data_IF_013073336823
#
_entry.id   IF_013073336823
#
_cell.length_a   1.000
_cell.length_b   1.000
_cell.length_c   1.000
_cell.angle_alpha   90.00
_cell.angle_beta   90.00
_cell.angle_gamma   90.00
#
_symmetry.space_group_name_H-M   'P 1'
#
loop_
_entity.id
_entity.type
_entity.pdbx_description
1 polymer ?
#
# COMPACT_ATOMS: atom_id res chain seq x y z
N UNK A 1 -4.74 -3.61 -1.32
CA UNK A 1 -3.64 -3.06 -0.43
C UNK A 1 -2.85 -4.20 0.13
N UNK A 2 -3.72 -5.13 1.26
CA UNK A 2 -3.17 -5.88 1.88
C UNK A 2 -2.88 -7.04 1.13
N UNK A 3 -2.85 -7.61 0.09
CA UNK A 3 -1.90 -8.57 -1.00
C UNK A 3 -0.52 -8.22 -0.81
N UNK A 4 -0.67 -6.61 -1.55
CA UNK A 4 0.00 -5.84 -1.78
C UNK A 4 1.62 -5.94 -0.72
N UNK A 5 0.98 -5.39 0.13
CA UNK A 5 1.67 -5.55 1.67
C UNK A 5 2.45 -6.76 2.25
N UNK A 6 1.46 -7.75 2.30
CA UNK A 6 1.66 -9.04 2.83
C UNK A 6 2.67 -9.55 1.81
N UNK A 7 3.06 -9.38 1.03
CA UNK A 7 3.71 -10.11 -0.36
C UNK A 7 5.34 -9.05 0.33
N UNK A 8 5.20 -8.11 0.01
CA UNK A 8 6.09 -7.16 0.26
C UNK A 8 6.83 -7.29 1.93
N UNK A 9 5.67 -7.67 2.66
CA UNK A 9 6.64 -8.53 3.94
C UNK A 9 6.90 -9.35 4.07
N UNK A 10 6.33 -10.25 3.20
CA UNK A 10 6.92 -11.66 2.61
C UNK A 10 8.12 -11.80 1.96
N UNK A 11 8.63 -11.01 1.08
CA UNK A 11 9.88 -10.89 0.49
C UNK A 11 11.06 -10.48 1.57
N UNK A 12 10.16 -8.97 2.28
CA UNK A 12 11.14 -8.55 3.11
C UNK A 12 11.55 -9.96 4.14
N UNK A 13 10.68 -10.39 4.72
CA UNK A 13 10.91 -11.92 5.76
C UNK A 13 12.44 -12.67 5.07
N UNK A 14 11.93 -12.75 3.44
CA UNK A 14 12.80 -13.95 3.69
C UNK A 14 14.11 -13.45 2.93
N UNK A 15 14.51 -12.22 2.50
CA UNK A 15 15.73 -11.43 2.39
C UNK A 15 16.51 -11.59 3.61
N UNK A 16 15.80 -10.90 4.62
CA UNK A 16 16.30 -10.77 6.04
C UNK A 16 16.87 -12.64 6.74
N UNK A 17 15.92 -13.53 6.50
CA UNK A 17 16.21 -14.78 6.35
C UNK A 17 17.90 -15.19 5.49
N UNK A 18 17.80 -14.61 4.34
CA UNK A 18 19.05 -14.81 3.53
C UNK A 18 19.95 -14.06 3.94
N UNK A 19 19.88 -12.61 4.23
CA UNK A 19 20.73 -12.13 4.86
C UNK A 19 21.52 -12.60 6.27
N UNK A 20 20.55 -13.19 7.13
CA UNK A 20 21.36 -14.08 8.08
C UNK A 20 22.00 -15.28 8.12
N UNK A 21 21.64 -15.73 7.18
CA UNK A 21 22.20 -17.50 6.59
C UNK A 21 23.79 -17.19 5.99
N UNK A 22 23.60 -15.87 5.64
CA UNK A 22 24.87 -15.72 5.01
C UNK A 22 26.24 -15.36 6.07
N UNK A 23 24.81 -14.33 7.63
CA UNK A 23 25.72 -13.98 8.26
C UNK A 23 26.80 -14.99 9.14
N UNK A 24 25.81 -15.83 9.36
CA UNK A 24 25.53 -17.48 9.93
C UNK A 24 26.99 -17.98 9.45
N UNK A 25 27.00 -18.22 7.80
CA UNK A 25 27.71 -18.78 7.15
C UNK A 25 28.97 -18.22 7.07
N UNK A 26 29.25 -16.58 7.15
CA UNK A 26 30.37 -15.69 7.18
C UNK A 26 31.66 -16.51 8.69
N UNK A 27 30.51 -16.09 9.50
CA UNK A 27 30.77 -16.22 10.92
C UNK A 27 31.36 -17.66 11.08
N UNK A 28 30.24 -19.05 10.21
CA UNK A 28 31.50 -20.20 10.23
C UNK A 28 32.89 -20.26 9.62
N UNK A 29 33.05 -19.84 8.23
CA UNK A 29 33.74 -19.28 7.63
C UNK A 29 35.51 -18.45 8.24
N UNK A 30 35.00 -18.13 9.93
CA UNK A 30 36.06 -17.18 10.27
C UNK A 30 37.39 -17.94 10.14
N UNK A 31 37.41 -19.06 10.82
CA UNK A 31 38.89 -19.57 10.77
C UNK A 31 39.53 -19.92 9.27
N UNK A 32 38.81 -20.37 7.82
CA UNK A 32 39.27 -20.41 7.12
C UNK A 32 39.25 -19.40 6.01
N UNK A 33 39.47 -17.93 6.24
CA UNK A 33 39.17 -16.73 5.83
C UNK A 33 41.01 -16.23 6.61
N UNK A 34 41.15 -15.16 6.21
CA UNK A 34 41.88 -14.47 6.48
C UNK A 34 41.06 -13.13 7.42
N UNK A 35 42.25 -12.38 8.04
CA UNK A 35 41.27 -11.35 9.00
C UNK A 35 41.00 -9.86 7.73
N UNK A 36 41.41 -9.82 7.14
CA UNK A 36 41.19 -8.90 5.87
C UNK A 36 40.17 -9.31 4.95
N UNK A 37 40.02 -10.54 4.86
CA UNK A 37 39.19 -11.10 3.62
C UNK A 37 37.51 -11.23 5.02
N UNK A 38 37.84 -11.52 5.79
CA UNK A 38 36.16 -11.74 6.83
C UNK A 38 35.81 -9.91 7.06
N UNK A 39 37.05 -9.35 7.10
CA UNK A 39 36.12 -7.92 7.22
C UNK A 39 35.95 -7.05 5.99
N UNK A 40 36.48 -7.42 5.23
CA UNK A 40 35.70 -7.31 3.35
C UNK A 40 34.29 -7.85 3.41
N UNK A 41 34.28 -9.25 3.64
CA UNK A 41 32.69 -9.91 3.70
C UNK A 41 31.97 -9.28 4.58
N UNK A 42 32.07 -9.01 5.79
CA UNK A 42 31.83 -8.81 6.52
C UNK A 42 30.83 -6.93 6.84
N UNK A 43 31.92 -6.23 5.96
CA UNK A 43 31.84 -4.97 4.97
C UNK A 43 30.64 -5.25 4.01
N UNK A 44 30.99 -5.99 3.15
CA UNK A 44 29.64 -5.94 2.04
C UNK A 44 28.66 -6.39 2.51
N UNK A 45 28.47 -7.48 3.46
CA UNK A 45 26.96 -8.06 4.08
C UNK A 45 26.30 -6.97 4.84
N UNK A 46 26.98 -6.05 5.45
CA UNK A 46 26.73 -4.86 6.25
C UNK A 46 25.75 -3.92 5.33
N UNK A 47 26.38 -3.46 4.18
CA UNK A 47 26.18 -2.67 3.24
C UNK A 47 24.83 -3.33 2.28
N UNK A 48 24.77 -4.51 2.13
CA UNK A 48 23.63 -4.83 1.37
C UNK A 48 22.45 -4.96 2.49
N UNK A 49 22.79 -5.24 3.71
CA UNK A 49 21.60 -5.19 4.22
C UNK A 49 20.91 -3.57 5.03
N UNK A 50 21.81 -2.68 5.28
CA UNK A 50 21.10 -1.01 4.84
C UNK A 50 20.67 -1.04 3.84
N UNK A 51 21.27 -1.60 2.57
CA UNK A 51 20.75 -1.12 1.10
C UNK A 51 19.33 -1.84 1.22
N UNK A 52 19.05 -2.89 1.56
CA UNK A 52 18.14 -3.35 1.44
C UNK A 52 17.29 -2.78 2.02
N UNK A 53 17.16 -2.44 3.74
CA UNK A 53 16.35 -1.71 4.64
C UNK A 53 15.85 -0.28 3.97
N UNK A 54 16.87 0.26 3.25
CA UNK A 54 16.33 1.70 2.61
C UNK A 54 15.55 1.06 1.16
N UNK A 55 15.77 0.31 0.26
CA UNK A 55 14.78 -0.11 -0.77
C UNK A 55 13.95 -0.54 -0.07
N UNK A 56 13.19 -1.17 1.24
CA UNK A 56 12.33 -1.76 1.26
C UNK A 56 11.53 -0.47 2.06
N UNK A 57 11.98 0.40 2.64
CA UNK A 57 11.26 1.55 3.25
C UNK A 57 10.48 2.80 2.13
N UNK A 58 11.73 2.75 1.17
CA UNK A 58 10.99 3.48 -0.26
C UNK A 58 9.86 3.03 -0.83
N UNK A 59 9.56 1.24 -0.77
CA UNK A 59 8.89 0.87 -1.45
C UNK A 59 7.61 1.18 -0.89
N UNK A 60 7.58 0.84 0.86
CA UNK A 60 6.28 0.96 1.44
C UNK A 60 6.04 2.53 1.51
N UNK A 61 6.46 3.87 1.17
CA UNK A 61 6.64 5.36 0.96
C UNK A 61 5.59 5.05 -0.35
N UNK A 62 6.35 4.59 -1.58
CA UNK A 62 5.77 4.59 -2.53
C UNK A 62 4.11 4.23 -2.75
N UNK A 63 4.22 2.63 -1.87
CA UNK A 63 2.74 2.21 -1.84
C UNK A 63 1.89 3.03 -1.47
N UNK A 64 2.05 3.80 -0.11
CA UNK A 64 1.50 5.12 0.63
C UNK A 64 1.30 5.99 0.02
N UNK A 65 1.86 6.47 -1.39
CA UNK A 65 1.58 7.52 -2.16
C UNK A 65 0.88 6.77 -2.98
N UNK A 66 0.86 5.84 -3.91
CA UNK A 66 -0.10 5.44 -4.87
C UNK A 66 -1.52 4.96 -3.93
N UNK A 67 -1.73 4.57 -3.27
CA UNK A 67 -3.07 4.16 -2.27
C UNK A 67 -3.96 5.28 -2.40
N UNK A 68 -2.86 6.76 -1.60
CA UNK A 68 -3.63 7.97 -1.40
C UNK A 68 -4.10 8.55 -2.74
N UNK A 69 -3.35 8.02 -3.88
CA UNK A 69 -3.88 8.48 -5.16
C UNK A 69 -4.78 8.15 -5.43
N UNK A 70 -5.05 6.56 -5.45
CA UNK A 70 -6.10 5.70 -5.96
C UNK A 70 -7.70 6.50 -4.75
N UNK A 71 -7.53 6.26 -3.65
CA UNK A 71 -8.26 6.64 -2.93
C UNK A 71 -8.78 8.33 -3.32
N UNK A 72 -8.07 9.06 -3.51
CA UNK A 72 -8.24 10.58 -4.23
C UNK A 72 -9.32 10.52 -5.29
N UNK A 73 -8.71 9.34 -6.39
CA UNK A 73 -9.02 9.23 -7.69
C UNK A 73 -10.75 9.05 -7.54
N UNK A 74 -11.11 7.93 -6.49
CA UNK A 74 -12.50 7.53 -6.07
C UNK A 74 -13.31 8.23 -5.55
N UNK A 75 -12.54 9.04 -4.26
CA UNK A 75 -13.30 10.29 -3.72
C UNK A 75 -13.69 11.07 -4.77
N UNK A 76 -12.94 11.92 -5.68
CA UNK A 76 -13.47 12.75 -7.17
C UNK A 76 -14.71 12.29 -7.84
N UNK A 77 -14.54 11.10 -8.32
CA UNK A 77 -15.69 10.28 -9.14
C UNK A 77 -16.91 10.35 -8.48
N UNK A 78 -16.64 9.68 -6.74
CA UNK A 78 -18.07 9.99 -6.03
C UNK A 78 -18.44 11.01 -6.12
N UNK A 79 -17.70 12.39 -5.77
CA UNK A 79 -18.42 13.85 -5.67
C UNK A 79 -18.98 14.13 -7.16
N UNK A 80 -18.52 13.66 -8.34
CA UNK A 80 -19.49 13.89 -9.46
C UNK A 80 -20.78 12.76 -9.59
N UNK A 81 -20.84 11.76 -9.19
CA UNK A 81 -21.99 10.97 -8.58
C UNK A 81 -22.80 11.71 -8.06
N UNK A 82 -22.51 11.74 -6.77
CA UNK A 82 -23.50 12.73 -5.86
C UNK A 82 -24.22 13.77 -6.54
N UNK A 83 -23.13 14.76 -7.38
CA UNK A 83 -23.76 15.78 -7.91
C UNK A 83 -24.67 15.32 -8.91
N UNK A 84 -24.75 14.66 -9.69
CA UNK A 84 -25.82 14.01 -10.52
C UNK A 84 -26.71 13.19 -10.38
N UNK A 85 -26.87 12.59 -8.98
CA UNK A 85 -27.95 12.15 -8.36
C UNK A 85 -28.79 13.06 -7.39
N UNK A 86 -27.91 14.35 -6.99
CA UNK A 86 -28.85 15.21 -6.55
C UNK A 86 -29.54 15.92 -7.75
N UNK A 87 -29.22 16.64 -8.77
CA UNK A 87 -29.59 17.48 -9.87
C UNK A 87 -30.76 16.29 -10.42
N UNK A 88 -30.88 15.25 -10.59
CA UNK A 88 -31.80 14.17 -10.58
C UNK A 88 -32.61 13.99 -10.00
N UNK A 89 -32.87 14.15 -8.38
CA UNK A 89 -33.56 14.27 -7.97
C UNK A 89 -34.20 15.56 -7.63
N UNK A 90 -33.49 16.47 -7.81
CA UNK A 90 -33.90 17.62 -7.69
C UNK A 90 -33.64 18.15 -6.03
N UNK A 91 -32.36 17.64 -5.55
CA UNK A 91 -31.73 17.93 -4.07
C UNK A 91 -31.09 18.60 -4.32
N UNK A 92 -30.65 19.47 -2.92
CA UNK A 92 -29.72 20.62 -2.84
C UNK A 92 -28.44 20.02 -2.01
N UNK A 93 -28.60 19.65 -1.41
CA UNK A 93 -27.42 19.05 -0.25
C UNK A 93 -27.25 17.64 0.15
N UNK A 94 -26.23 16.86 -0.24
CA UNK A 94 -25.96 15.60 0.09
C UNK A 94 -24.97 15.27 1.02
N UNK A 95 -25.51 14.70 2.26
CA UNK A 95 -24.60 14.60 3.59
C UNK A 95 -24.17 12.86 3.58
N UNK A 96 -22.60 12.81 4.27
CA UNK A 96 -22.88 11.14 3.77
C UNK A 96 -22.82 10.90 5.07
N UNK A 97 -24.00 9.15 4.62
CA UNK A 97 -24.89 9.01 6.08
C UNK A 97 -24.20 8.55 7.55
N UNK A 98 -22.80 8.57 7.72
CA UNK A 98 -22.12 8.32 8.70
C UNK A 98 -22.41 9.62 9.67
N UNK A 99 -22.73 10.54 9.21
CA UNK A 99 -22.46 12.17 9.87
C UNK A 99 -23.72 12.19 10.44
N UNK A 100 -25.01 11.27 9.93
CA UNK A 100 -26.59 11.44 10.24
C UNK A 100 -26.90 10.67 11.51
N UNK A 101 -27.60 11.24 12.44
CA UNK A 101 -28.27 10.22 13.61
C UNK A 101 -29.25 9.27 13.09
N UNK A 102 -29.60 9.85 11.89
CA UNK A 102 -31.37 9.11 11.25
C UNK A 102 -31.48 9.36 10.02
N UNK A 103 -31.74 8.62 8.93
CA UNK A 103 -32.10 8.44 7.51
C UNK A 103 -32.71 7.62 7.72
N UNK A 104 -33.93 8.32 6.76
CA UNK A 104 -35.10 7.52 6.10
C UNK A 104 -34.69 6.84 4.97
N UNK A 105 -34.89 5.99 4.63
CA UNK A 105 -34.70 5.12 3.26
C UNK A 105 -34.86 5.65 2.05
N UNK A 106 -35.96 6.55 2.03
CA UNK A 106 -36.17 7.36 0.90
C UNK A 106 -35.24 7.95 0.44
N UNK A 107 -34.49 8.86 1.22
CA UNK A 107 -33.13 9.82 1.00
C UNK A 107 -31.60 8.86 0.89
N UNK A 108 -31.63 8.17 1.25
CA UNK A 108 -30.70 6.78 1.22
C UNK A 108 -30.57 6.35 -0.34
N UNK A 109 -29.45 7.08 -0.84
CA UNK A 109 -28.80 7.05 -2.16
C UNK A 109 -27.54 6.06 -2.72
N UNK A 110 -27.17 5.67 -1.34
CA UNK A 110 -25.97 4.88 -1.14
C UNK A 110 -25.94 4.02 -2.16
N UNK A 111 -26.50 2.87 -2.24
CA UNK A 111 -27.04 1.85 -3.34
C UNK A 111 -26.56 2.64 -5.10
N UNK A 112 -26.93 3.16 -5.41
CA UNK A 112 -27.13 3.74 -6.55
C UNK A 112 -25.86 4.70 -6.99
N UNK A 113 -25.06 5.49 -5.61
CA UNK A 113 -24.05 5.65 -5.71
C UNK A 113 -22.96 4.86 -5.96
N UNK A 114 -23.12 3.22 -5.25
CA UNK A 114 -21.68 1.87 -5.10
C UNK A 114 -22.16 2.10 -6.91
N UNK A 115 -23.44 1.74 -6.97
CA UNK A 115 -23.63 0.93 -8.64
C UNK A 115 -23.14 1.73 -9.62
N UNK A 116 -23.33 3.34 -9.21
CA UNK A 116 -22.16 4.34 -10.42
C UNK A 116 -20.97 3.88 -11.32
N UNK A 117 -20.69 4.32 -9.41
CA UNK A 117 -19.03 4.27 -9.05
C UNK A 117 -18.87 2.98 -9.57
N UNK A 118 -19.34 1.87 -9.50
CA UNK A 118 -18.71 0.28 -9.87
C UNK A 118 -18.60 0.24 -11.63
N UNK A 119 -19.51 1.02 -12.01
CA UNK A 119 -19.79 0.73 -13.66
C UNK A 119 -18.72 1.86 -14.40
N UNK A 120 -18.13 2.83 -13.21
CA UNK A 120 -17.35 3.98 -14.01
C UNK A 120 -16.18 3.95 -13.95
N UNK A 121 -15.96 3.33 -12.28
CA UNK A 121 -14.39 3.24 -11.82
C UNK A 121 -14.40 1.75 -11.16
N UNK A 122 -14.42 0.34 -12.07
CA UNK A 122 -14.64 -0.92 -11.49
C UNK A 122 -13.29 -1.06 -10.84
N UNK A 123 -12.58 -0.67 -11.17
CA UNK A 123 -11.18 -0.43 -10.59
C UNK A 123 -10.18 0.58 -10.71
N UNK A 124 -9.10 0.90 -9.85
CA UNK A 124 -8.10 1.55 -9.50
C UNK A 124 -6.61 1.11 -9.91
N UNK A 125 -6.07 1.63 -10.59
CA UNK A 125 -4.81 0.82 -10.63
C UNK A 125 -3.80 1.63 -9.49
N UNK A 126 -3.09 0.88 -9.00
CA UNK A 126 -2.11 0.82 -7.61
C UNK A 126 -0.77 0.44 -8.25
N UNK A 127 -0.37 1.57 -9.25
CA UNK A 127 0.72 1.01 -10.01
C UNK A 127 2.58 1.57 -8.88
N UNK A 128 3.47 0.54 -9.22
CA UNK A 128 4.40 0.38 -8.38
C UNK A 128 5.18 1.74 -9.11
#
# INVERSE_FOLDING_TARGET
MDEAEAELESQMQEQERNLRAQDEALSQQRSELSDEDFEERRRTLEEEFSRYQRDFAERLEGMDETYAEAVGEVEVELLRIADELASESGVNIVMPKSTLLLVHEDFDRTAQALERLNERLPSVSISD
#
